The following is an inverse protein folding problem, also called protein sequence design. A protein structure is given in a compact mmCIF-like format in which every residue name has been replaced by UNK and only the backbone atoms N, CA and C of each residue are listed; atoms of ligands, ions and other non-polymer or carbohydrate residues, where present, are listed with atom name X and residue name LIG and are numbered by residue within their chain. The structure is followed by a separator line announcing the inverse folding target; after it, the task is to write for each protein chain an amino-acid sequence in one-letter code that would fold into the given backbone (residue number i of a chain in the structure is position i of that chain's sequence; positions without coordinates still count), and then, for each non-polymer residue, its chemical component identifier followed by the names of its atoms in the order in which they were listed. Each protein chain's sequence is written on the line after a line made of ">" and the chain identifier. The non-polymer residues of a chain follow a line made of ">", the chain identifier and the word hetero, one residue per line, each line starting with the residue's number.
data_IF_061264696928
#
_entry.id   IF_061264696928
#
_cell.length_a   1.000
_cell.length_b   1.000
_cell.length_c   1.000
_cell.angle_alpha   90.00
_cell.angle_beta   90.00
_cell.angle_gamma   90.00
#
_symmetry.space_group_name_H-M   'P 1'
#
loop_
_entity.id
_entity.type
_entity.pdbx_description
1 polymer ?
#
# COMPACT_ATOMS: atom_id res chain seq x y z
N UNK A 1 13.16 -1.38 -22.94
CA UNK A 1 12.91 -2.46 -22.17
C UNK A 1 13.09 -2.43 -20.97
N UNK A 2 14.79 -2.10 -20.58
CA UNK A 2 15.35 -2.08 -19.44
C UNK A 2 14.55 -1.22 -18.35
N UNK A 3 14.14 -0.17 -18.46
CA UNK A 3 13.77 1.09 -17.32
C UNK A 3 12.15 0.19 -16.89
N UNK A 4 11.79 -0.79 -17.71
CA UNK A 4 10.46 -1.46 -17.46
C UNK A 4 10.55 -2.65 -16.14
N UNK A 5 11.98 -3.03 -16.60
CA UNK A 5 12.15 -4.10 -15.87
C UNK A 5 12.54 -3.36 -14.32
N UNK A 6 13.50 -2.28 -14.31
CA UNK A 6 13.61 -1.42 -13.10
C UNK A 6 12.62 -0.84 -12.46
N UNK A 7 11.54 -0.68 -12.99
CA UNK A 7 10.35 0.27 -12.34
C UNK A 7 9.53 -1.13 -11.75
N UNK A 8 9.14 -2.19 -12.68
CA UNK A 8 9.32 -3.82 -11.38
C UNK A 8 10.13 -4.40 -10.63
N UNK A 9 10.99 -4.39 -11.00
CA UNK A 9 12.11 -4.53 -9.96
C UNK A 9 11.83 -3.53 -8.37
N UNK A 10 11.17 -2.15 -8.52
CA UNK A 10 11.30 -1.37 -7.33
C UNK A 10 9.92 -1.65 -7.10
N UNK A 11 8.98 -1.69 -7.69
CA UNK A 11 7.42 -2.27 -7.25
C UNK A 11 7.65 -3.22 -6.28
N UNK A 12 8.34 -4.63 -6.91
CA UNK A 12 8.45 -5.71 -6.17
C UNK A 12 9.36 -5.53 -4.54
N UNK A 13 10.28 -4.99 -4.84
CA UNK A 13 10.46 -4.41 -3.79
C UNK A 13 9.85 -3.47 -2.46
N UNK A 14 8.78 -2.80 -3.13
CA UNK A 14 7.96 -1.73 -2.39
C UNK A 14 7.02 -2.54 -1.62
N UNK A 15 6.37 -3.46 -2.39
CA UNK A 15 5.64 -4.36 -1.94
C UNK A 15 6.01 -5.59 -0.82
N UNK A 16 7.01 -5.55 -1.01
CA UNK A 16 7.72 -6.91 0.19
C UNK A 16 7.82 -5.74 1.47
N UNK A 17 8.35 -4.31 1.43
CA UNK A 17 8.22 -3.81 2.30
C UNK A 17 6.88 -3.11 3.64
N UNK A 18 5.86 -3.37 2.81
CA UNK A 18 4.56 -3.39 3.20
C UNK A 18 4.23 -4.61 4.33
N UNK A 19 4.67 -5.22 4.73
CA UNK A 19 4.61 -6.12 5.80
C UNK A 19 3.62 -6.01 7.01
N UNK A 20 2.42 -6.70 6.90
CA UNK A 20 1.59 -7.07 8.52
C UNK A 20 2.85 -6.28 9.45
N UNK A 21 2.26 -5.23 9.88
CA UNK A 21 2.22 -4.59 11.49
C UNK A 21 2.19 -5.79 12.33
N UNK A 22 2.91 -5.80 13.31
CA UNK A 22 3.01 -6.35 14.56
C UNK A 22 2.20 -6.63 15.52
N UNK A 23 1.29 -7.81 15.31
CA UNK A 23 0.13 -7.75 15.99
C UNK A 23 1.12 -8.34 17.75
N UNK A 24 0.34 -8.08 19.05
CA UNK A 24 0.49 -8.13 20.49
C UNK A 24 -0.03 -9.45 20.53
N UNK A 25 0.16 -11.01 20.43
CA UNK A 25 -0.27 -12.21 21.13
C UNK A 25 0.02 -11.65 22.99
N UNK A 26 -1.43 -11.95 23.01
CA UNK A 26 -1.63 -12.25 24.69
C UNK A 26 -1.80 -13.94 25.00
N UNK A 27 -1.11 -14.12 26.22
CA UNK A 27 -1.27 -15.47 26.78
C UNK A 27 -1.71 -15.43 28.07
N UNK A 28 -1.95 -16.82 28.22
CA UNK A 28 -2.92 -16.96 30.22
C UNK A 28 -1.48 -17.45 30.52
N UNK A 29 -1.39 -17.96 31.94
CA UNK A 29 -0.54 -17.90 32.81
C UNK A 29 -0.41 -19.76 32.78
N UNK A 30 -0.75 -20.12 31.53
CA UNK A 30 -0.52 -21.68 30.72
C UNK A 30 0.37 -21.47 29.72
N UNK A 31 0.57 -20.23 29.00
CA UNK A 31 1.09 -19.78 28.50
C UNK A 31 0.12 -19.91 26.91
N UNK A 32 -0.97 -20.09 26.83
CA UNK A 32 -2.14 -20.55 25.76
C UNK A 32 -2.19 -18.90 25.15
N UNK A 33 -2.36 -19.20 24.23
CA UNK A 33 -3.01 -18.20 23.30
C UNK A 33 -4.34 -17.65 24.15
N UNK A 34 -4.84 -16.38 24.05
CA UNK A 34 -6.25 -15.86 24.38
C UNK A 34 -6.52 -15.81 23.32
N UNK A 35 -5.82 -14.25 23.18
CA UNK A 35 -6.51 -13.48 22.33
C UNK A 35 -5.13 -12.40 21.71
N UNK A 36 -5.49 -12.01 20.27
CA UNK A 36 -4.26 -10.75 19.28
C UNK A 36 -4.94 -9.63 19.31
N UNK A 37 -4.11 -9.02 20.24
CA UNK A 37 -4.86 -7.31 21.19
C UNK A 37 -4.24 -6.84 19.48
N UNK A 38 -5.10 -5.86 18.92
CA UNK A 38 -4.85 -4.72 17.54
C UNK A 38 -3.69 -4.94 17.39
N UNK A 39 -3.83 -5.15 15.88
CA UNK A 39 -1.97 -5.00 15.05
C UNK A 39 -1.89 -3.42 14.95
N UNK A 40 -0.32 -2.92 15.17
CA UNK A 40 -0.31 -1.57 15.38
C UNK A 40 0.19 -1.31 13.72
N UNK A 41 -1.20 -0.91 12.72
CA UNK A 41 -0.69 -0.62 11.50
C UNK A 41 0.65 -0.07 11.21
N UNK A 42 1.49 -0.68 10.45
CA UNK A 42 2.87 0.09 10.15
C UNK A 42 2.42 1.35 9.96
N UNK A 43 3.91 2.57 10.18
CA UNK A 43 3.94 3.66 9.40
C UNK A 43 4.05 3.52 7.97
N UNK A 44 5.14 2.49 7.50
CA UNK A 44 4.84 2.15 6.52
C UNK A 44 3.71 1.85 5.70
N UNK A 45 2.90 0.90 5.82
CA UNK A 45 1.78 0.27 5.58
C UNK A 45 0.84 1.80 5.40
N UNK A 46 0.60 2.38 6.26
CA UNK A 46 -0.16 4.05 6.14
C UNK A 46 0.53 4.75 5.12
N UNK A 47 1.41 4.89 5.00
CA UNK A 47 2.51 5.60 3.68
C UNK A 47 1.98 4.92 2.42
N UNK A 48 1.86 3.78 2.23
CA UNK A 48 1.33 3.11 1.20
C UNK A 48 -0.08 2.95 0.82
N UNK A 49 -0.89 3.36 1.61
CA UNK A 49 -2.42 3.13 1.30
C UNK A 49 -2.31 4.71 1.08
N UNK A 50 -2.15 5.84 1.84
CA UNK A 50 -1.99 7.09 1.51
C UNK A 50 -1.76 7.23 0.21
N UNK A 51 -0.54 6.98 -0.33
CA UNK A 51 0.77 7.08 -1.64
C UNK A 51 0.04 6.38 -2.67
N UNK A 52 -0.89 5.32 -2.32
CA UNK A 52 -1.47 4.74 -3.44
C UNK A 52 -3.37 5.34 -3.96
N UNK A 53 -3.72 6.03 -2.58
CA UNK A 53 -4.19 6.83 -2.69
C UNK A 53 -4.30 8.36 -3.19
N UNK A 54 -3.23 8.83 -2.99
CA UNK A 54 -2.79 10.06 -3.99
C UNK A 54 -2.55 9.71 -5.23
N UNK A 55 -2.22 8.46 -5.92
CA UNK A 55 -1.53 7.88 -7.16
C UNK A 55 -2.95 7.81 -8.01
N UNK A 56 -3.90 7.02 -7.06
CA UNK A 56 -5.10 6.90 -7.62
C UNK A 56 -6.10 8.02 -8.36
N UNK A 57 -5.93 8.97 -7.14
CA UNK A 57 -6.45 10.53 -7.35
C UNK A 57 -5.81 11.06 -8.57
N UNK A 58 -4.48 11.12 -8.40
CA UNK A 58 -3.49 11.96 -9.76
C UNK A 58 -3.66 11.25 -10.74
N UNK A 59 -3.87 9.49 -11.03
CA UNK A 59 -4.37 9.39 -12.61
C UNK A 59 -5.78 8.93 -12.86
N UNK A 60 -6.81 9.56 -11.89
CA UNK A 60 -8.29 9.86 -12.29
C UNK A 60 -8.19 11.12 -12.62
N UNK A 61 -7.82 12.51 -12.10
CA UNK A 61 -7.68 13.71 -12.75
C UNK A 61 -6.95 13.84 -14.43
N UNK A 62 -5.84 13.01 -13.95
CA UNK A 62 -4.91 12.85 -15.91
C UNK A 62 -6.34 12.19 -16.52
N UNK A 63 -6.93 10.90 -16.39
CA UNK A 63 -7.76 10.51 -17.39
C UNK A 63 -8.68 11.40 -17.83
N UNK A 64 -9.62 12.14 -16.37
CA UNK A 64 -10.42 13.05 -16.61
C UNK A 64 -10.28 14.04 -17.97
N UNK A 65 -9.08 15.03 -17.47
CA UNK A 65 -8.33 15.99 -18.36
C UNK A 65 -7.82 15.98 -19.52
N UNK A 66 -7.15 14.51 -20.30
CA UNK A 66 -7.51 14.08 -21.23
C UNK A 66 -8.60 13.56 -22.49
N UNK A 67 -9.87 13.02 -21.09
CA UNK A 67 -11.15 12.76 -21.75
C UNK A 67 -11.46 14.18 -22.34
N UNK A 68 -11.50 15.50 -21.38
CA UNK A 68 -12.03 16.47 -22.07
C UNK A 68 -11.66 16.84 -23.27
N UNK A 69 -10.03 16.81 -23.49
CA UNK A 69 -9.21 17.42 -24.51
C UNK A 69 -9.72 16.31 -25.85
N UNK A 70 -9.81 14.99 -25.25
CA UNK A 70 -10.47 14.66 -27.05
C UNK A 70 -11.56 14.84 -27.50
N UNK A 71 -12.60 14.82 -26.37
CA UNK A 71 -13.76 15.28 -26.55
C UNK A 71 -14.27 17.14 -27.23
N UNK A 72 -13.17 17.84 -27.73
CA UNK A 72 -13.32 19.07 -27.33
C UNK A 72 -12.04 19.66 -28.84
N UNK A 73 -11.72 18.71 -28.99
CA UNK A 73 -10.79 18.61 -30.21
C UNK A 73 -11.15 17.52 -31.63
#
# INVERSE_FOLDING_TARGET
>A
MKRFLSVALLAALLAGCAHDSPCVPVYDDQGRLVHTNTCMKGTTQDNWETAGAIAGGAAAIAGLTLGIVALTK
#
